data_IF_116600879665
#
_entry.id   IF_116600879665
#
_cell.length_a   1.000
_cell.length_b   1.000
_cell.length_c   1.000
_cell.angle_alpha   90.00
_cell.angle_beta   90.00
_cell.angle_gamma   90.00
#
_symmetry.space_group_name_H-M   'P 1'
#
loop_
_entity.id
_entity.type
_entity.pdbx_description
1 polymer ?
#
# COMPACT_ATOMS: atom_id res chain seq x y z
N UNK A 1 -16.03 -0.11 -18.63
CA UNK A 1 -16.17 0.58 -17.43
C UNK A 1 -16.21 2.18 -17.29
N UNK A 2 -17.87 2.43 -17.14
CA UNK A 2 -18.16 3.78 -17.16
C UNK A 2 -17.92 5.18 -16.04
N UNK A 3 -16.64 5.54 -15.81
CA UNK A 3 -16.52 6.63 -14.98
C UNK A 3 -17.69 7.37 -15.79
N UNK A 4 -18.39 7.97 -14.84
CA UNK A 4 -19.40 9.25 -15.35
C UNK A 4 -18.76 10.51 -15.57
N UNK A 5 -18.67 11.15 -16.29
CA UNK A 5 -18.07 13.03 -16.50
C UNK A 5 -17.20 13.12 -15.69
N UNK A 6 -16.32 13.87 -15.55
CA UNK A 6 -14.85 14.79 -15.21
C UNK A 6 -14.38 13.41 -14.03
N UNK A 7 -13.79 12.20 -13.65
CA UNK A 7 -14.08 11.78 -12.49
C UNK A 7 -12.66 12.18 -12.04
N UNK A 8 -11.67 12.42 -12.64
CA UNK A 8 -10.38 12.70 -12.32
C UNK A 8 -10.24 14.27 -11.44
N UNK A 9 -11.14 14.82 -12.11
CA UNK A 9 -11.61 16.28 -11.31
C UNK A 9 -12.23 16.40 -10.33
N UNK A 10 -12.86 15.08 -9.91
CA UNK A 10 -13.64 14.89 -8.90
C UNK A 10 -12.84 14.17 -7.70
N UNK A 11 -12.02 13.38 -8.19
CA UNK A 11 -11.07 12.50 -7.20
C UNK A 11 -9.55 13.99 -6.48
N UNK A 12 -9.35 14.64 -7.71
CA UNK A 12 -8.82 15.70 -7.21
C UNK A 12 -9.63 16.71 -6.25
N UNK A 13 -10.43 16.91 -6.55
CA UNK A 13 -11.45 18.03 -5.66
C UNK A 13 -11.75 17.01 -4.01
N UNK A 14 -11.61 15.81 -3.96
CA UNK A 14 -11.99 14.88 -2.74
C UNK A 14 -10.51 15.28 -2.05
N UNK A 15 -9.32 14.87 -2.84
CA UNK A 15 -8.16 14.97 -2.47
C UNK A 15 -7.40 15.76 -1.72
N UNK A 16 -8.00 17.00 -2.24
CA UNK A 16 -7.83 18.84 -1.69
C UNK A 16 -8.19 19.25 -0.89
N UNK A 17 -9.71 18.65 -0.45
CA UNK A 17 -10.10 18.88 0.76
C UNK A 17 -10.42 17.83 2.01
N UNK A 18 -9.54 17.12 1.95
CA UNK A 18 -9.41 15.99 2.91
C UNK A 18 -7.91 15.43 2.84
N UNK A 19 -7.31 16.40 2.64
CA UNK A 19 -5.77 16.05 2.72
C UNK A 19 -5.35 17.17 4.06
N UNK A 20 -4.67 16.87 5.16
CA UNK A 20 -3.91 17.53 6.13
C UNK A 20 -3.62 18.98 5.36
N UNK A 21 -4.19 20.04 5.42
CA UNK A 21 -3.77 21.41 4.65
C UNK A 21 -2.62 22.22 5.79
N UNK A 22 -1.50 22.44 5.10
CA UNK A 22 -0.74 23.34 5.57
C UNK A 22 -1.69 24.52 6.02
N UNK A 23 -1.30 25.43 7.20
CA UNK A 23 -1.67 26.45 7.77
C UNK A 23 -1.94 27.92 7.24
N UNK A 24 -0.90 27.74 5.86
CA UNK A 24 -0.68 29.00 5.01
C UNK A 24 -1.24 28.43 3.84
N UNK A 25 -2.12 27.75 3.54
CA UNK A 25 -2.82 27.11 2.15
C UNK A 25 -2.17 26.60 1.39
N UNK A 26 -0.74 27.09 1.26
CA UNK A 26 0.30 26.60 0.13
C UNK A 26 0.30 24.88 -0.16
N UNK A 27 -0.11 24.02 0.11
CA UNK A 27 -0.49 22.69 0.36
C UNK A 27 -0.93 21.90 1.39
N UNK A 28 -0.63 20.66 1.60
CA UNK A 28 -1.07 19.75 1.88
C UNK A 28 0.60 19.03 2.53
N UNK A 29 0.59 18.21 3.90
CA UNK A 29 1.15 17.44 4.48
C UNK A 29 1.01 16.04 4.54
N UNK A 30 1.83 15.48 4.44
CA UNK A 30 1.73 13.84 4.37
C UNK A 30 1.57 13.40 5.75
N UNK A 31 1.77 13.75 7.05
CA UNK A 31 2.04 13.61 8.27
C UNK A 31 2.67 12.38 8.13
N UNK A 32 3.23 11.45 7.94
CA UNK A 32 3.75 10.19 7.40
C UNK A 32 3.34 9.15 7.40
N UNK A 33 1.61 9.87 6.94
CA UNK A 33 0.21 8.34 7.07
C UNK A 33 0.37 8.23 5.71
N UNK A 34 0.52 6.94 5.49
CA UNK A 34 0.29 6.25 4.41
C UNK A 34 -0.90 6.90 3.33
N UNK A 35 -2.22 7.10 3.60
CA UNK A 35 -3.14 7.26 3.15
C UNK A 35 -3.18 8.92 2.67
N UNK A 36 -2.56 9.97 3.31
CA UNK A 36 -2.46 10.95 3.14
C UNK A 36 -0.91 11.55 2.13
N UNK A 37 -0.09 10.66 2.11
CA UNK A 37 1.53 10.48 1.18
C UNK A 37 0.85 9.91 -0.30
N UNK A 38 -0.24 8.65 -0.08
CA UNK A 38 -0.45 8.52 -1.78
C UNK A 38 -1.53 9.31 -2.00
N UNK A 39 -2.14 9.94 -1.18
CA UNK A 39 -3.18 10.67 -1.36
C UNK A 39 -2.34 12.65 -2.22
N UNK A 40 -1.59 13.05 -1.71
CA UNK A 40 -0.05 13.87 -2.28
C UNK A 40 0.16 13.29 -3.65
N UNK A 41 0.77 12.33 -3.41
CA UNK A 41 1.11 11.97 -5.12
C UNK A 41 0.11 11.19 -5.89
N UNK A 42 -0.99 11.49 -5.72
CA UNK A 42 -2.19 11.59 -6.58
C UNK A 42 -2.69 12.87 -6.75
N UNK A 43 -2.40 13.84 -6.01
CA UNK A 43 -2.71 15.10 -6.82
C UNK A 43 -1.64 15.57 -7.67
N UNK A 44 0.03 15.23 -7.02
CA UNK A 44 1.07 15.20 -8.36
C UNK A 44 1.09 14.93 -9.72
N UNK A 45 0.28 13.61 -9.42
CA UNK A 45 0.12 12.78 -10.62
C UNK A 45 -0.80 13.63 -11.82
N UNK A 46 -1.71 13.95 -10.48
CA UNK A 46 -3.40 14.79 -11.59
C UNK A 46 -2.79 15.81 -11.67
N UNK A 47 -1.86 16.54 -11.49
CA UNK A 47 -0.71 17.97 -11.89
C UNK A 47 -1.92 18.99 -11.27
N UNK A 48 -2.04 18.75 -9.78
CA UNK A 48 -2.43 19.78 -9.29
C UNK A 48 -1.41 20.01 -8.38
N UNK A 49 -0.41 19.60 -7.87
CA UNK A 49 0.57 19.68 -7.14
C UNK A 49 1.97 19.63 -7.61
N UNK A 50 3.00 19.94 -6.97
CA UNK A 50 4.58 19.62 -7.09
C UNK A 50 4.69 18.59 -5.90
N UNK A 51 5.46 17.54 -5.89
CA UNK A 51 6.31 16.97 -4.65
C UNK A 51 6.89 17.78 -3.78
N UNK A 52 7.14 17.45 -2.50
CA UNK A 52 7.48 17.99 -1.63
C UNK A 52 8.34 16.38 -0.82
N UNK A 53 9.37 16.91 0.38
CA UNK A 53 9.90 15.88 1.07
C UNK A 53 9.16 15.50 1.97
N UNK A 54 7.47 16.04 2.11
CA UNK A 54 6.64 15.90 3.50
C UNK A 54 5.10 15.80 3.02
N UNK A 55 5.09 15.88 1.65
CA UNK A 55 3.51 16.01 1.46
C UNK A 55 3.90 16.68 -0.03
N UNK A 56 2.80 17.70 -0.87
CA UNK A 56 2.74 18.40 -1.63
C UNK A 56 2.57 19.61 -1.55
N UNK A 57 2.83 20.71 -2.68
CA UNK A 57 2.81 22.31 -2.84
C UNK A 57 1.75 22.14 -3.89
N UNK A 58 1.10 22.76 -3.43
CA UNK A 58 -0.13 23.63 -4.98
C UNK A 58 0.34 24.35 -6.07
N UNK A 59 0.15 23.70 -6.77
CA UNK A 59 -0.12 24.57 -8.17
C UNK A 59 -0.87 25.83 -8.51
N UNK A 60 0.09 26.96 -8.64
CA UNK A 60 -0.69 28.17 -9.05
C UNK A 60 -1.38 27.98 -10.38
N UNK A 61 -0.27 27.31 -11.41
CA UNK A 61 -1.21 26.76 -12.80
C UNK A 61 -1.48 25.37 -12.45
N UNK A 62 -2.55 24.67 -12.19
CA UNK A 62 -3.03 23.79 -12.19
C UNK A 62 -3.01 22.68 -13.59
N UNK A 63 -2.16 21.67 -14.13
CA UNK A 63 -2.02 21.41 -15.43
C UNK A 63 -2.74 19.60 -15.58
N UNK A 64 -3.83 19.77 -16.11
CA UNK A 64 -4.27 18.37 -16.49
C UNK A 64 -3.33 17.69 -17.37
N UNK A 65 -2.70 16.17 -17.03
CA UNK A 65 -2.14 15.51 -17.56
C UNK A 65 -3.20 14.98 -18.71
N UNK A 66 -2.26 14.63 -19.73
CA UNK A 66 -2.42 14.40 -21.18
C UNK A 66 -3.06 12.96 -20.93
N UNK A 67 -2.78 11.99 -20.13
CA UNK A 67 -3.52 10.80 -19.44
C UNK A 67 -3.02 10.80 -17.80
N UNK A 68 -4.55 10.71 -17.26
CA UNK A 68 -4.49 10.72 -16.24
C UNK A 68 -4.00 8.90 -15.32
N UNK A 69 -3.52 9.62 -14.39
CA UNK A 69 -3.24 8.23 -13.23
C UNK A 69 -4.22 7.09 -13.72
N UNK A 70 -4.39 6.17 -13.35
CA UNK A 70 -4.97 4.89 -13.49
C UNK A 70 -5.70 4.78 -12.33
N UNK A 71 -7.16 4.51 -12.84
CA UNK A 71 -8.29 4.64 -12.42
C UNK A 71 -8.34 3.86 -11.02
N UNK A 72 -7.89 2.46 -11.05
CA UNK A 72 -8.16 1.39 -9.48
C UNK A 72 -7.18 2.24 -8.84
N UNK A 73 -5.84 2.82 -9.21
CA UNK A 73 -4.96 2.98 -8.23
C UNK A 73 -5.40 4.55 -7.38
N UNK A 74 -6.41 5.78 -8.14
CA UNK A 74 -7.04 6.69 -7.46
C UNK A 74 -8.17 6.25 -6.49
N UNK A 75 -9.19 5.06 -6.90
CA UNK A 75 -9.93 4.73 -6.77
C UNK A 75 -9.45 4.12 -4.67
N UNK A 76 -7.90 3.02 -4.69
CA UNK A 76 -7.64 3.10 -3.75
C UNK A 76 -7.24 3.76 -2.80
N UNK A 77 -6.04 5.17 -3.52
CA UNK A 77 -6.50 6.47 -2.96
C UNK A 77 -7.45 7.34 -1.99
N UNK A 78 -8.38 7.34 -3.18
CA UNK A 78 -9.75 7.91 -2.27
C UNK A 78 -10.08 7.06 -1.40
N UNK A 79 -10.69 5.95 -1.25
CA UNK A 79 -10.87 4.79 -0.54
C UNK A 79 -10.22 4.79 0.74
N UNK A 80 -8.66 5.25 0.85
CA UNK A 80 -7.71 5.00 2.08
C UNK A 80 -8.26 6.24 2.40
N UNK A 81 -8.02 6.89 2.20
CA UNK A 81 -8.08 8.49 3.16
C UNK A 81 -9.19 8.97 3.12
N UNK A 82 -10.84 8.47 2.91
CA UNK A 82 -11.98 8.46 3.18
C UNK A 82 -11.90 7.76 4.44
N UNK A 83 -11.08 6.46 4.31
CA UNK A 83 -11.21 5.66 5.92
C UNK A 83 -10.60 6.56 6.73
N UNK A 84 -9.19 6.91 6.25
CA UNK A 84 -8.76 7.59 7.62
C UNK A 84 -9.09 8.82 8.10
N UNK A 85 -10.28 9.53 7.04
CA UNK A 85 -10.89 10.81 7.45
C UNK A 85 -12.17 10.49 8.28
N UNK A 86 -12.72 8.97 8.21
CA UNK A 86 -13.73 8.56 9.09
C UNK A 86 -15.08 8.77 8.38
N UNK A 87 -14.73 9.24 7.05
CA UNK A 87 -15.71 9.16 5.76
C UNK A 87 -16.33 7.70 5.29
N UNK A 88 -15.78 6.89 5.52
CA UNK A 88 -16.05 5.66 4.80
C UNK A 88 -15.84 4.63 6.29
N UNK A 89 -16.80 4.04 6.45
CA UNK A 89 -16.36 2.55 7.40
C UNK A 89 -16.99 1.28 6.93
N UNK A 90 -15.99 0.48 6.55
CA UNK A 90 -16.49 -1.23 6.34
C UNK A 90 -17.35 -1.37 7.40
N UNK A 91 -18.12 -2.48 7.00
CA UNK A 91 -19.04 -2.82 8.25
C UNK A 91 -18.82 -4.53 7.89
N UNK A 92 -19.20 -5.21 9.24
CA UNK A 92 -19.37 -6.13 9.54
C UNK A 92 -21.00 -7.17 8.65
N UNK A 93 -21.03 -8.37 8.82
CA UNK A 93 -21.72 -8.85 7.73
C UNK A 93 -23.65 -8.42 8.06
N UNK A 94 -23.37 -8.05 9.60
CA UNK A 94 -24.81 -8.31 10.22
C UNK A 94 -25.39 -6.51 9.92
N UNK A 95 -24.15 -5.85 9.20
CA UNK A 95 -24.25 -4.20 9.27
C UNK A 95 -23.51 -3.68 10.46
N UNK A 96 -23.33 -4.41 11.58
CA UNK A 96 -22.71 -3.23 12.93
C UNK A 96 -21.28 -3.04 12.42
N UNK A 97 -20.59 -2.01 13.42
CA UNK A 97 -19.02 -1.25 12.81
C UNK A 97 -18.59 -2.29 13.32
N UNK A 98 -17.06 -2.39 13.28
CA UNK A 98 -16.38 -3.51 13.49
C UNK A 98 -15.48 -3.02 15.07
N UNK A 99 -15.61 -4.00 16.00
CA UNK A 99 -15.72 -3.51 17.59
C UNK A 99 -14.04 -3.14 17.38
N UNK A 100 -14.15 -1.68 18.25
CA UNK A 100 -12.43 -0.84 18.60
C UNK A 100 -12.41 -1.90 19.39
N UNK A 101 -10.41 -2.02 19.22
CA UNK A 101 -9.56 -2.85 20.43
C UNK A 101 -8.74 -1.80 20.73
N UNK A 102 -8.28 -2.28 22.32
CA UNK A 102 -6.74 -2.09 22.63
C UNK A 102 -6.45 -3.31 23.48
N UNK A 103 -5.65 -3.58 22.60
CA UNK A 103 -5.06 -5.26 22.46
C UNK A 103 -5.78 -5.39 22.47
N UNK A 104 -6.14 -6.85 23.42
CA UNK A 104 -7.04 -7.75 23.23
C UNK A 104 -8.68 -7.61 24.44
N UNK A 105 -8.29 -6.21 24.67
CA UNK A 105 -9.74 -6.01 25.31
C UNK A 105 -10.35 -5.57 23.97
N UNK A 106 -11.77 -5.51 24.03
CA UNK A 106 -13.14 -4.84 23.45
C UNK A 106 -13.45 -3.38 24.03
N UNK A 107 -13.43 -2.15 23.57
CA UNK A 107 -13.76 -0.97 24.03
C UNK A 107 -15.24 -0.87 23.30
N UNK A 108 -16.38 -0.96 24.06
CA UNK A 108 -17.91 -0.24 24.32
C UNK A 108 -17.83 0.83 24.63
N UNK A 109 -18.49 1.70 24.11
CA UNK A 109 -18.96 2.97 24.97
C UNK A 109 -20.45 2.42 25.82
N UNK A 110 -20.39 2.39 26.67
CA UNK A 110 -21.78 2.59 27.29
C UNK A 110 -22.47 3.14 27.36
N UNK A 111 -23.90 2.98 26.71
CA UNK A 111 -24.94 4.12 26.52
C UNK A 111 -24.77 4.71 24.95
N UNK A 112 -23.93 4.24 24.08
CA UNK A 112 -23.42 4.96 22.73
C UNK A 112 -25.07 4.73 21.95
N UNK A 113 -25.21 5.94 20.77
CA UNK A 113 -26.47 5.68 20.19
C UNK A 113 -26.17 4.59 19.78
N UNK A 114 -27.19 3.63 19.20
CA UNK A 114 -26.99 2.35 17.88
C UNK A 114 -26.33 3.34 16.92
N UNK A 115 -25.35 2.58 16.01
CA UNK A 115 -24.39 2.89 14.58
C UNK A 115 -25.37 3.37 13.81
N UNK A 116 -25.14 4.54 12.81
CA UNK A 116 -26.08 4.04 11.72
C UNK A 116 -26.03 3.33 10.95
N UNK A 117 -26.86 2.42 9.68
CA UNK A 117 -26.75 1.24 9.04
C UNK A 117 -26.31 1.65 8.31
N UNK A 118 -25.47 0.74 7.31
CA UNK A 118 -25.10 1.07 6.13
C UNK A 118 -25.86 1.47 5.26
N UNK A 119 -25.06 2.35 3.94
CA UNK A 119 -25.63 2.94 2.84
C UNK A 119 -25.36 2.27 2.14
N UNK A 120 -24.19 1.35 1.76
CA UNK A 120 -24.12 1.01 0.44
C UNK A 120 -23.99 -0.63 1.07
N UNK A 121 -24.26 -1.71 0.49
CA UNK A 121 -24.95 -2.61 0.64
C UNK A 121 -24.21 -3.95 0.18
N UNK A 122 -23.78 -4.65 0.80
CA UNK A 122 -23.00 -5.80 0.30
C UNK A 122 -23.48 -6.41 -1.45
N UNK A 123 -22.43 -6.90 -2.21
CA UNK A 123 -22.47 -7.16 -3.45
C UNK A 123 -21.45 -7.98 -3.83
N UNK A 124 -21.69 -8.71 -4.91
CA UNK A 124 -20.15 -9.39 -5.70
C UNK A 124 -19.29 -9.74 -4.73
N UNK A 125 -19.61 -10.35 -3.27
CA UNK A 125 -18.70 -10.64 -2.56
C UNK A 125 -18.10 -9.87 -1.67
N UNK A 126 -18.27 -8.67 -1.58
CA UNK A 126 -17.84 -7.78 -1.40
C UNK A 126 -19.00 -7.22 0.10
N UNK A 127 -18.44 -6.88 1.37
CA UNK A 127 -18.74 -6.67 2.48
C UNK A 127 -19.81 -5.64 2.33
N UNK A 128 -21.28 -4.99 3.61
CA UNK A 128 -21.58 -3.73 3.63
C UNK A 128 -20.67 -2.55 3.82
N UNK A 129 -21.00 -1.37 4.08
CA UNK A 129 -20.10 -0.50 4.25
C UNK A 129 -20.98 0.91 4.38
N UNK A 130 -20.52 1.94 5.09
CA UNK A 130 -21.07 2.89 5.60
C UNK A 130 -19.97 4.36 4.97
N UNK A 131 -20.66 5.36 3.95
CA UNK A 131 -20.29 6.21 3.44
C UNK A 131 -20.99 7.64 3.63
N UNK A 132 -20.14 8.76 3.91
CA UNK A 132 -20.71 10.19 3.91
C UNK A 132 -21.36 10.36 2.98
N UNK A 133 -22.49 11.49 2.59
CA UNK A 133 -23.01 11.61 1.35
C UNK A 133 -22.16 12.08 0.50
N UNK A 134 -21.19 13.05 0.34
CA UNK A 134 -19.97 13.93 -0.21
C UNK A 134 -19.49 12.55 -1.02
N UNK A 135 -18.79 11.79 -0.30
CA UNK A 135 -18.19 10.25 -0.59
C UNK A 135 -18.69 9.60 -1.73
N UNK A 136 -19.74 8.98 -1.01
CA UNK A 136 -21.18 8.48 -1.41
C UNK A 136 -20.80 8.49 -2.92
N UNK A 137 -21.86 10.32 -2.97
CA UNK A 137 -21.94 10.82 -5.02
C UNK A 137 -20.02 10.56 -5.57
N UNK A 138 -19.37 10.49 -5.33
CA UNK A 138 -18.02 10.89 -5.61
C UNK A 138 -17.74 9.23 -6.00
N UNK A 139 -18.34 8.12 -5.05
CA UNK A 139 -18.42 6.51 -5.23
C UNK A 139 -18.98 6.53 -6.18
N UNK A 140 -20.46 6.52 -6.54
CA UNK A 140 -21.27 6.87 -7.37
C UNK A 140 -20.68 7.08 -8.92
N UNK A 141 -19.48 8.44 -8.95
CA UNK A 141 -19.37 8.69 -9.94
C UNK A 141 -17.91 8.23 -10.38
N UNK A 142 -17.31 7.73 -9.44
CA UNK A 142 -16.33 6.84 -10.17
C UNK A 142 -16.72 5.06 -10.47
N UNK A 143 -17.99 5.18 -10.49
CA UNK A 143 -18.30 3.60 -10.81
C UNK A 143 -18.14 2.89 -9.74
N UNK A 144 -17.99 2.80 -8.77
CA UNK A 144 -17.68 2.01 -7.85
C UNK A 144 -18.85 1.48 -6.56
N UNK A 145 -19.96 2.35 -6.85
CA UNK A 145 -21.09 2.37 -6.27
C UNK A 145 -22.45 2.65 -7.12
N UNK A 146 -23.66 1.12 -7.39
CA UNK A 146 -24.35 1.85 -8.52
C UNK A 146 -25.92 1.86 -7.44
N UNK A 147 -26.96 1.98 -7.29
CA UNK A 147 -28.42 2.11 -6.77
C UNK A 147 -27.89 1.58 -5.30
N UNK A 148 -27.11 2.19 -4.51
CA UNK A 148 -26.41 1.92 -3.23
C UNK A 148 -25.94 0.79 -2.65
N UNK A 149 -25.00 -0.14 -3.83
CA UNK A 149 -24.89 -1.06 -3.60
C UNK A 149 -22.78 -1.22 -4.46
N UNK A 150 -22.38 -1.97 -3.96
CA UNK A 150 -20.91 -2.04 -4.32
C UNK A 150 -21.56 -2.40 -6.23
N UNK A 151 -20.80 -2.16 -7.09
CA UNK A 151 -20.66 -2.62 -8.31
C UNK A 151 -19.40 -3.85 -8.56
N UNK A 152 -19.68 -4.65 -9.53
CA UNK A 152 -18.89 -5.05 -10.01
C UNK A 152 -17.31 -4.57 -10.52
N UNK A 153 -17.48 -3.40 -10.79
CA UNK A 153 -15.80 -2.56 -10.69
C UNK A 153 -15.58 -2.43 -9.81
N UNK A 154 -15.95 -2.43 -8.47
CA UNK A 154 -15.56 -2.52 -6.95
C UNK A 154 -14.62 -3.44 -6.23
N UNK A 155 -15.25 -4.13 -7.28
CA UNK A 155 -14.37 -5.90 -6.60
C UNK A 155 -12.77 -5.43 -6.88
N UNK A 156 -12.54 -5.72 -7.60
CA UNK A 156 -10.61 -5.52 -7.80
C UNK A 156 -10.19 -4.25 -7.30
N UNK A 157 -10.65 -3.11 -7.14
CA UNK A 157 -10.20 -2.20 -6.26
C UNK A 157 -10.17 -2.62 -4.79
N UNK A 158 -11.67 -3.17 -4.06
CA UNK A 158 -11.58 -3.65 -2.99
C UNK A 158 -10.97 -4.37 -2.56
N UNK A 159 -10.24 -5.66 -3.40
CA UNK A 159 -9.09 -7.01 -3.21
C UNK A 159 -7.56 -6.16 -2.80
N UNK A 160 -7.86 -4.90 -3.23
CA UNK A 160 -6.56 -4.47 -2.94
C UNK A 160 -6.37 -3.21 -1.93
N UNK A 161 -7.67 -3.10 -1.27
CA UNK A 161 -8.34 -2.65 0.19
C UNK A 161 -8.22 -3.01 1.25
N UNK A 162 -8.55 -4.91 0.91
CA UNK A 162 -8.82 -5.93 2.08
C UNK A 162 -9.28 -5.12 3.08
N UNK A 163 -10.59 -4.57 3.35
CA UNK A 163 -10.94 -4.33 4.37
C UNK A 163 -11.38 -5.40 5.83
N UNK A 164 -10.87 -4.92 6.88
CA UNK A 164 -10.43 -6.02 7.29
C UNK A 164 -12.05 -6.81 8.45
N UNK A 165 -13.06 -5.89 8.51
CA UNK A 165 -14.31 -5.76 8.75
C UNK A 165 -15.00 -7.46 7.64
N UNK A 166 -13.79 -8.01 6.50
CA UNK A 166 -14.78 -8.29 5.56
C UNK A 166 -14.02 -9.75 5.52
N UNK A 167 -13.06 -10.12 6.36
CA UNK A 167 -11.96 -11.67 6.70
C UNK A 167 -11.86 -12.14 5.10
N UNK A 168 -11.15 -11.15 3.97
CA UNK A 168 -11.33 -11.42 2.47
C UNK A 168 -9.91 -12.26 2.69
N UNK A 169 -10.23 -13.56 1.60
CA UNK A 169 -9.47 -14.78 1.75
C UNK A 169 -8.89 -14.87 0.67
N UNK A 170 -8.23 -13.92 -0.06
CA UNK A 170 -7.81 -13.60 -1.69
C UNK A 170 -6.99 -14.40 -1.98
N UNK A 171 -6.10 -15.15 -1.63
CA UNK A 171 -5.04 -16.22 -1.97
C UNK A 171 -5.77 -17.70 -1.97
N UNK A 172 -7.25 -17.94 -1.57
CA UNK A 172 -7.79 -19.42 -1.75
C UNK A 172 -8.71 -19.05 -3.09
N UNK A 173 -8.80 -17.39 -3.66
CA UNK A 173 -9.46 -17.53 -4.81
C UNK A 173 -8.95 -17.89 -6.27
N UNK A 174 -9.46 -18.77 -6.93
CA UNK A 174 -9.01 -19.15 -7.95
C UNK A 174 -8.42 -17.92 -9.39
N UNK A 175 -9.69 -17.23 -9.10
CA UNK A 175 -8.82 -15.99 -9.96
C UNK A 175 -7.26 -15.47 -9.72
N UNK A 176 -6.84 -14.98 -8.23
CA UNK A 176 -5.84 -15.19 -7.89
C UNK A 176 -5.06 -16.12 -8.38
N UNK A 177 -4.94 -17.30 -7.91
CA UNK A 177 -3.88 -18.77 -8.45
C UNK A 177 -3.68 -18.69 -9.72
N UNK A 178 -4.48 -18.50 -10.66
CA UNK A 178 -4.24 -18.18 -12.52
C UNK A 178 -3.22 -16.89 -12.81
N UNK A 179 -3.44 -15.75 -11.69
CA UNK A 179 -2.68 -14.81 -11.49
C UNK A 179 -1.41 -14.68 -11.46
N UNK A 180 -1.28 -15.41 -10.55
CA UNK A 180 0.01 -16.26 -9.93
C UNK A 180 0.82 -17.01 -11.13
N UNK A 181 -0.17 -17.46 -11.74
CA UNK A 181 0.84 -18.50 -12.65
C UNK A 181 0.78 -17.61 -13.94
N UNK A 182 0.47 -17.05 -14.31
CA UNK A 182 0.42 -16.02 -14.89
C UNK A 182 1.83 -14.63 -15.14
N UNK A 183 1.46 -14.54 -13.84
CA UNK A 183 2.77 -13.23 -13.59
C UNK A 183 4.01 -14.09 -13.51
N UNK A 184 4.02 -15.29 -13.21
CA UNK A 184 5.50 -16.05 -13.30
C UNK A 184 5.51 -16.52 -14.57
N UNK A 185 5.02 -16.93 -15.21
CA UNK A 185 4.71 -17.59 -16.79
C UNK A 185 5.02 -15.76 -18.06
N UNK A 186 4.34 -14.40 -17.68
CA UNK A 186 4.87 -13.46 -18.45
C UNK A 186 6.07 -12.48 -17.73
N UNK A 187 6.46 -13.40 -16.66
CA UNK A 187 7.50 -12.30 -16.05
C UNK A 187 8.39 -11.21 -17.08
N UNK A 188 8.44 -9.70 -17.07
CA UNK A 188 9.12 -8.95 -17.71
C UNK A 188 10.88 -9.53 -17.16
N UNK A 189 11.78 -10.03 -19.09
CA UNK A 189 13.41 -9.89 -18.40
C UNK A 189 13.84 -9.24 -17.85
N UNK A 190 14.03 -8.10 -17.86
CA UNK A 190 14.06 -6.58 -16.80
C UNK A 190 14.01 -6.54 -15.57
N UNK A 191 12.11 -7.22 -15.14
CA UNK A 191 11.56 -7.13 -13.78
C UNK A 191 12.38 -8.66 -12.93
N UNK A 192 12.55 -9.46 -13.93
CA UNK A 192 13.48 -10.50 -13.51
C UNK A 192 15.11 -10.48 -13.19
N UNK A 193 15.30 -9.74 -13.70
CA UNK A 193 16.67 -9.34 -13.49
C UNK A 193 16.99 -8.44 -12.00
N UNK A 194 16.39 -7.35 -12.45
CA UNK A 194 15.99 -6.45 -11.31
C UNK A 194 15.59 -7.29 -9.89
N UNK A 195 14.55 -8.65 -9.60
CA UNK A 195 14.18 -9.51 -8.96
C UNK A 195 15.41 -10.28 -8.60
N UNK A 196 16.18 -10.66 -9.31
CA UNK A 196 17.37 -11.52 -9.08
C UNK A 196 18.75 -10.67 -8.43
N UNK A 197 18.69 -9.63 -8.79
CA UNK A 197 19.51 -8.83 -8.25
C UNK A 197 19.81 -8.59 -6.45
N UNK A 198 18.31 -8.05 -6.56
CA UNK A 198 17.73 -7.88 -5.22
C UNK A 198 17.48 -9.04 -4.16
N UNK A 199 17.49 -10.18 -4.82
CA UNK A 199 17.80 -11.27 -3.81
C UNK A 199 18.88 -11.61 -3.18
N UNK A 200 19.93 -11.38 -4.13
CA UNK A 200 21.29 -11.98 -4.15
C UNK A 200 22.21 -10.83 -3.23
N UNK A 201 22.24 -11.45 -1.90
CA UNK A 201 22.87 -10.63 -0.92
C UNK A 201 24.24 -11.88 -0.65
N UNK A 202 25.21 -10.83 -0.92
CA UNK A 202 26.69 -11.24 -0.40
C UNK A 202 27.37 -10.94 0.44
N UNK A 203 28.48 -11.64 0.73
CA UNK A 203 29.26 -11.22 1.74
C UNK A 203 29.77 -9.85 1.68
N UNK A 204 30.19 -9.31 0.64
CA UNK A 204 30.60 -8.08 0.39
C UNK A 204 29.60 -6.99 0.62
N UNK A 205 28.17 -7.21 0.22
CA UNK A 205 27.60 -6.31 0.20
C UNK A 205 27.00 -6.05 2.11
N UNK A 206 27.04 -7.28 2.70
CA UNK A 206 27.33 -6.89 4.53
C UNK A 206 28.43 -6.47 4.75
N UNK A 207 29.94 -6.80 4.48
CA UNK A 207 30.68 -6.16 5.09
C UNK A 207 30.67 -3.83 4.48
N UNK A 208 30.04 -3.85 3.13
CA UNK A 208 29.53 -2.87 3.32
C UNK A 208 28.77 -2.14 4.19
N UNK A 209 27.33 -2.89 4.16
CA UNK A 209 26.32 -2.27 5.07
C UNK A 209 27.36 -1.54 6.55
N UNK A 210 27.82 -2.95 7.09
CA UNK A 210 28.50 -2.83 8.03
C UNK A 210 29.48 -0.92 8.54
N UNK A 211 30.46 -1.50 7.01
CA UNK A 211 31.40 0.11 7.54
C UNK A 211 30.38 1.50 7.22
N UNK A 212 29.21 1.18 6.05
CA UNK A 212 28.63 2.23 6.48
C UNK A 212 27.64 2.90 7.64
N UNK A 213 27.71 1.56 7.94
CA UNK A 213 27.31 2.15 9.69
C UNK A 213 27.80 2.84 10.62
N UNK A 214 29.75 1.67 10.44
CA UNK A 214 29.88 2.68 11.22
C UNK A 214 30.47 3.72 11.17
N UNK A 215 30.63 4.35 9.83
CA UNK A 215 30.80 5.80 9.24
C UNK A 215 29.75 6.79 9.75
N UNK A 216 28.36 5.94 9.91
CA UNK A 216 27.45 7.04 10.59
C UNK A 216 27.53 7.25 11.53
N UNK A 217 27.79 6.32 12.76
CA UNK A 217 27.84 6.57 14.21
C UNK A 217 29.49 7.11 14.26
N UNK A 218 30.59 7.00 13.39
CA UNK A 218 31.38 8.18 13.79
C UNK A 218 30.92 9.24 13.43
N UNK A 219 30.41 9.26 12.23
CA UNK A 219 29.69 10.72 12.51
C UNK A 219 28.60 11.48 13.22
N UNK A 220 27.75 11.03 13.42
CA UNK A 220 26.97 10.87 15.00
C UNK A 220 27.69 11.70 16.19
N UNK A 221 28.81 10.64 16.55
CA UNK A 221 29.60 11.18 17.73
C UNK A 221 30.32 12.46 17.12
N UNK A 222 30.83 12.65 16.41
CA UNK A 222 31.23 14.14 16.03
C UNK A 222 30.21 15.27 15.92
N UNK A 223 29.15 14.94 15.67
CA UNK A 223 28.05 15.76 15.64
C UNK A 223 27.25 16.07 16.99
N UNK A 224 27.49 15.48 17.86
CA UNK A 224 26.72 15.41 18.86
C UNK A 224 27.42 14.74 20.12
N UNK A 225 28.08 14.92 20.19
CA UNK A 225 29.23 14.42 21.19
C UNK A 225 29.30 13.18 21.40
N UNK A 226 30.32 12.42 22.10
CA UNK A 226 30.94 11.37 23.12
C UNK A 226 29.89 11.13 23.65
N UNK A 227 29.12 11.58 24.38
CA UNK A 227 27.88 11.20 25.32
C UNK A 227 26.55 10.83 24.81
N UNK A 228 26.45 11.05 23.09
CA UNK A 228 25.06 10.72 21.85
C UNK A 228 24.73 9.58 22.18
N UNK A 229 23.59 9.01 22.74
CA UNK A 229 22.82 7.70 22.85
C UNK A 229 22.68 7.07 21.66
N UNK A 230 23.76 6.62 20.82
CA UNK A 230 24.01 6.22 19.43
C UNK A 230 23.90 4.74 19.76
N UNK A 231 23.20 4.22 18.40
CA UNK A 231 22.88 2.30 18.37
C UNK A 231 23.95 2.16 18.47
N UNK A 232 24.76 0.59 19.27
CA UNK A 232 25.95 0.23 18.36
C UNK A 232 25.84 -0.27 17.45
N UNK A 233 27.13 -0.51 16.99
CA UNK A 233 27.58 -1.34 15.67
C UNK A 233 26.85 -2.59 15.24
N UNK A 234 25.85 -2.98 14.43
CA UNK A 234 25.46 -3.85 13.63
C UNK A 234 26.71 -5.28 13.66
N UNK A 235 26.32 -6.32 14.11
CA UNK A 235 27.13 -7.10 13.53
C UNK A 235 26.76 -7.87 12.17
N UNK A 236 27.67 -8.66 11.89
CA UNK A 236 27.07 -9.14 10.45
C UNK A 236 25.77 -10.07 9.85
N UNK A 237 25.22 -10.86 11.06
CA UNK A 237 23.91 -11.03 11.19
C UNK A 237 22.73 -10.34 11.11
N UNK A 238 22.88 -9.36 12.05
CA UNK A 238 21.98 -7.65 12.01
C UNK A 238 22.52 -7.27 10.60
N UNK A 239 23.29 -6.55 10.69
CA UNK A 239 23.46 -6.43 9.05
C UNK A 239 22.91 -7.41 7.74
N UNK A 240 22.80 -8.21 7.83
CA UNK A 240 22.02 -9.39 6.56
C UNK A 240 21.07 -9.00 6.70
N UNK A 241 20.36 -9.22 8.18
CA UNK A 241 19.17 -9.09 8.21
C UNK A 241 18.42 -7.96 8.18
N UNK A 242 19.24 -6.91 7.65
CA UNK A 242 18.75 -5.31 7.65
C UNK A 242 18.96 -5.44 6.18
N UNK A 243 19.86 -6.22 5.25
CA UNK A 243 19.60 -6.15 3.58
C UNK A 243 18.65 -7.21 3.36
N UNK A 244 18.17 -8.60 3.89
CA UNK A 244 17.16 -8.94 3.66
C UNK A 244 15.24 -8.76 3.79
N UNK A 245 15.55 -7.52 4.93
CA UNK A 245 14.38 -6.27 5.08
C UNK A 245 14.44 -5.44 4.07
N UNK A 246 15.14 -5.02 3.36
CA UNK A 246 15.54 -3.57 2.61
C UNK A 246 14.51 -4.44 1.22
N UNK A 247 15.80 -5.76 0.88
CA UNK A 247 15.50 -6.27 -0.24
C UNK A 247 14.04 -6.87 -0.34
N UNK A 248 12.95 -7.08 0.26
CA UNK A 248 11.61 -7.81 0.48
C UNK A 248 10.82 -6.34 0.56
N UNK A 249 11.54 -5.35 0.95
CA UNK A 249 10.38 -3.96 0.68
C UNK A 249 10.76 -3.37 -0.81
N UNK A 250 11.56 -4.11 -1.51
CA UNK A 250 12.07 -3.17 -2.84
C UNK A 250 11.38 -4.50 -3.40
N UNK A 251 11.53 -5.67 -3.29
CA UNK A 251 10.46 -6.46 -3.68
C UNK A 251 8.98 -5.99 -3.73
N UNK A 252 8.17 -5.62 -2.75
CA UNK A 252 7.10 -4.82 -2.57
C UNK A 252 6.96 -3.78 -3.90
N UNK A 253 8.06 -3.05 -3.64
CA UNK A 253 7.35 -1.90 -4.64
C UNK A 253 7.68 -1.84 -6.42
N UNK A 254 8.71 -3.20 -6.38
CA UNK A 254 8.13 -3.66 -8.03
C UNK A 254 7.15 -4.00 -8.44
N UNK A 255 6.25 -5.08 -6.91
CA UNK A 255 4.64 -5.27 -8.08
C UNK A 255 3.58 -4.08 -6.97
N UNK A 256 3.92 -3.04 -6.26
CA UNK A 256 3.49 -1.88 -6.36
C UNK A 256 3.25 -1.23 -7.89
N UNK A 257 4.23 -0.82 -8.49
CA UNK A 257 4.61 0.10 -9.61
C UNK A 257 4.26 -0.95 -11.04
N UNK A 258 4.30 -2.05 -10.78
CA UNK A 258 4.27 -2.72 -12.13
C UNK A 258 3.12 -3.95 -12.13
N UNK A 259 3.06 -4.45 -11.53
CA UNK A 259 1.87 -5.06 -11.51
C UNK A 259 0.14 -4.72 -11.20
N UNK A 260 -0.85 -5.19 -11.59
CA UNK A 260 -2.31 -5.73 -11.64
C UNK A 260 -3.08 -6.68 -12.12
N UNK A 261 -3.90 -6.75 -10.96
CA UNK A 261 -4.71 -8.28 -10.88
C UNK A 261 -5.44 -8.12 -12.46
N UNK A 262 -6.02 -7.62 -12.83
CA UNK A 262 -6.83 -7.40 -14.18
C UNK A 262 -6.21 -7.32 -15.60
N UNK A 263 -4.31 -6.72 -15.59
CA UNK A 263 -3.71 -6.54 -16.10
C UNK A 263 -2.41 -7.30 -16.20
N UNK A 264 -1.74 -7.83 -15.60
CA UNK A 264 -0.60 -8.62 -15.20
C UNK A 264 0.28 -7.56 -14.99
N UNK A 265 1.86 -7.57 -15.39
CA UNK A 265 2.89 -7.13 -15.63
C UNK A 265 2.32 -5.77 -16.33
N UNK A 266 2.47 -4.65 -15.91
CA UNK A 266 2.19 -3.02 -16.63
C UNK A 266 3.29 -2.95 -17.93
N UNK A 267 3.07 -2.59 -19.02
CA UNK A 267 3.89 -2.19 -19.77
C UNK A 267 4.44 -0.71 -19.18
N UNK A 268 5.82 -0.22 -20.06
CA UNK A 268 6.31 1.03 -19.74
C UNK A 268 5.31 2.24 -19.30
N UNK A 269 4.51 2.36 -20.53
CA UNK A 269 3.56 3.53 -20.31
C UNK A 269 2.26 3.90 -19.09
N UNK A 270 1.83 2.04 -19.22
CA UNK A 270 0.97 2.12 -17.91
C UNK A 270 1.03 1.54 -16.37
N UNK A 271 2.66 2.05 -16.39
CA UNK A 271 3.81 1.77 -15.16
C UNK A 271 3.64 3.27 -14.96
N UNK A 272 4.29 4.19 -15.96
CA UNK A 272 3.92 5.94 -15.64
C UNK A 272 2.93 6.46 -15.88
N UNK A 273 1.40 5.45 -15.82
CA UNK A 273 0.68 6.18 -15.06
C UNK A 273 0.43 5.26 -14.15
N UNK A 274 0.56 4.50 -13.20
CA UNK A 274 0.28 3.59 -11.78
C UNK A 274 1.01 4.61 -11.14
N UNK A 275 0.03 4.72 -9.85
CA UNK A 275 0.40 5.35 -8.69
C UNK A 275 0.99 4.20 -7.60
N UNK A 276 2.05 4.22 -6.99
CA UNK A 276 2.49 3.38 -5.82
C UNK A 276 1.60 3.73 -5.23
N UNK A 277 0.97 2.78 -4.50
CA UNK A 277 0.08 2.24 -3.55
C UNK A 277 0.54 1.60 -2.92
N UNK A 278 1.84 2.06 -1.73
CA UNK A 278 2.76 1.52 -1.17
C UNK A 278 1.55 0.68 -0.32
N UNK A 279 2.20 -0.19 0.70
CA UNK A 279 1.52 -1.38 1.58
C UNK A 279 0.03 -1.79 0.85
N UNK A 280 -0.03 -1.87 -0.44
CA UNK A 280 -1.02 -2.57 -1.08
C UNK A 280 -1.11 -3.98 -0.98
N UNK A 281 -1.86 -4.49 -0.37
CA UNK A 281 -2.05 -6.07 -0.01
C UNK A 281 -1.90 -6.99 -0.96
N UNK A 282 -3.17 -6.35 -1.94
CA UNK A 282 -2.79 -7.70 -2.81
C UNK A 282 -1.63 -7.84 -3.87
N UNK A 283 -1.31 -6.57 -4.07
CA UNK A 283 0.34 -6.91 -4.25
C UNK A 283 1.42 -7.29 -3.49
N UNK A 284 1.13 -7.21 -2.41
CA UNK A 284 2.11 -7.47 -1.54
C UNK A 284 1.96 -9.54 -1.47
N UNK A 285 0.72 -10.19 -1.54
CA UNK A 285 0.40 -11.47 -1.86
C UNK A 285 1.13 -11.85 -2.86
N UNK A 286 0.87 -10.93 -4.14
CA UNK A 286 1.04 -11.50 -5.42
C UNK A 286 2.47 -11.69 -5.28
N UNK A 287 3.47 -10.49 -4.65
CA UNK A 287 4.96 -10.88 -4.71
C UNK A 287 5.39 -12.02 -3.76
N UNK A 288 4.42 -12.60 -3.03
CA UNK A 288 4.83 -13.14 -1.99
C UNK A 288 4.89 -14.81 -2.75
N UNK A 289 3.74 -15.01 -3.12
CA UNK A 289 3.33 -16.15 -4.09
C UNK A 289 3.98 -16.24 -5.33
N UNK A 290 4.38 -15.31 -6.23
CA UNK A 290 5.60 -15.27 -7.02
C UNK A 290 6.87 -15.17 -6.59
N UNK A 291 7.28 -15.18 -5.48
CA UNK A 291 8.65 -15.11 -5.11
C UNK A 291 8.44 -17.06 -4.35
N UNK A 292 8.01 -16.83 -3.57
CA UNK A 292 7.84 -18.34 -2.98
C UNK A 292 8.09 -19.45 -4.36
N UNK A 293 7.60 -18.96 -5.51
CA UNK A 293 8.03 -19.54 -6.51
C UNK A 293 9.05 -19.68 -7.59
N UNK A 294 9.48 -18.81 -7.27
CA UNK A 294 10.75 -18.27 -7.61
C UNK A 294 12.46 -18.78 -7.37
N UNK A 295 12.05 -18.34 -5.83
CA UNK A 295 13.08 -18.08 -4.85
C UNK A 295 12.67 -19.11 -3.97
N UNK A 296 12.29 -20.58 -3.92
CA UNK A 296 11.38 -21.81 -2.66
C UNK A 296 12.86 -21.60 -1.32
N UNK A 297 13.74 -21.41 -1.86
CA UNK A 297 15.18 -21.28 -0.55
C UNK A 297 15.46 -20.29 -0.09
N UNK A 298 14.84 -19.15 -0.25
CA UNK A 298 14.99 -17.82 0.45
C UNK A 298 14.04 -17.91 1.35
N UNK A 299 14.25 -18.17 2.90
CA UNK A 299 13.47 -18.13 3.88
C UNK A 299 12.96 -16.71 4.44
N UNK A 300 14.43 -15.80 3.90
CA UNK A 300 13.79 -14.15 4.43
C UNK A 300 12.52 -13.50 3.40
N UNK A 301 12.34 -14.22 2.43
CA UNK A 301 11.37 -13.45 1.97
C UNK A 301 9.50 -14.44 2.24
N UNK A 302 9.82 -14.97 2.47
CA UNK A 302 8.41 -15.79 3.22
C UNK A 302 8.09 -15.00 4.99
N UNK A 303 6.62 -14.61 4.55
CA UNK A 303 5.92 -14.50 5.89
C UNK A 303 6.63 -14.80 7.34
N UNK A 304 6.96 -14.20 8.05
CA UNK A 304 7.44 -13.94 10.10
C UNK A 304 6.78 -15.86 10.28
N UNK A 305 5.48 -15.68 10.45
CA UNK A 305 4.71 -17.10 10.73
C UNK A 305 5.13 -18.42 9.98
N UNK A 306 5.61 -17.83 9.00
CA UNK A 306 6.20 -19.66 8.41
C UNK A 306 7.94 -19.61 7.98
N UNK A 307 8.58 -18.70 8.84
CA UNK A 307 9.94 -18.64 8.85
C UNK A 307 10.27 -20.02 10.07
N UNK A 308 10.48 -21.30 9.38
CA UNK A 308 10.87 -22.09 10.29
C UNK A 308 12.54 -21.84 10.79
N UNK A 309 12.53 -21.83 12.71
CA UNK A 309 14.07 -21.90 12.27
C UNK A 309 14.48 -22.38 12.17
N UNK A 310 16.04 -21.44 11.28
CA UNK A 310 17.10 -22.03 10.95
C UNK A 310 17.74 -23.40 11.98
N UNK A 311 17.81 -24.49 11.72
CA UNK A 311 17.79 -25.51 12.23
C UNK A 311 19.95 -25.59 12.70
N UNK A 312 20.24 -25.40 13.99
CA UNK A 312 21.63 -25.08 13.92
C UNK A 312 22.48 -26.45 13.40
N UNK A 313 23.33 -26.02 12.93
CA UNK A 313 24.39 -26.77 12.30
C UNK A 313 24.60 -27.96 13.45
N UNK A 314 24.77 -29.32 13.03
CA UNK A 314 25.29 -30.24 14.10
C UNK A 314 26.40 -29.85 14.48
N UNK A 315 27.42 -30.16 15.61
CA UNK A 315 28.26 -30.09 16.48
C UNK A 315 29.61 -31.07 15.69
N UNK A 316 30.30 -30.57 15.33
CA UNK A 316 32.07 -31.22 14.88
C UNK A 316 32.39 -31.86 15.99
N UNK A 317 31.88 -33.10 16.01
CA UNK A 317 33.06 -34.33 16.59
C UNK A 317 34.05 -34.09 16.58
#
# INVERSE_FOLDING_TARGET
>A
MHATGDWPGAVADFLERNLPALDDGSGWQDMAVTACQIGCEALVALGRADATGWGASRRAAPRRPAMPPRWDDLCVAVLWLARQQGQLAYRLPDGSPQPERAGDFIIRRLGAPPPPPPNIAAAHGLGPALARPELLALLDRLGLVADGAWTPAAEPVLWRVQPGAWGMRIEADPRFRRAVEAAVATLPAGVRAEMDRLVTITDEDVAQAMAAQQARIAEARRTYGPDARIAPARDAEQARRGLEFRAAQDLDRIFFRRWRLDGGWLSGAEAERALEVFHDPLARQMRLAVTDRLYPALGFLRPARDRKPSSPAPPLR
#
